data_IF_055532009479
#
_entry.id   IF_055532009479
#
_cell.length_a   1.000
_cell.length_b   1.000
_cell.length_c   1.000
_cell.angle_alpha   90.00
_cell.angle_beta   90.00
_cell.angle_gamma   90.00
#
_symmetry.space_group_name_H-M   'P 1'
#
loop_
_entity.id
_entity.type
_entity.pdbx_description
1 polymer ?
#
# COMPACT_ATOMS: atom_id res chain seq x y z
N UNK A 1 28.03 -9.61 57.69
CA UNK A 1 28.68 -9.81 58.62
C UNK A 1 28.75 -11.15 58.44
N UNK A 2 30.30 -11.90 58.91
CA UNK A 2 31.38 -13.38 59.14
C UNK A 2 30.30 -14.05 59.72
N UNK A 3 30.94 -15.78 59.11
CA UNK A 3 32.53 -16.15 59.03
C UNK A 3 32.16 -18.01 58.60
N UNK A 4 32.77 -17.92 57.62
CA UNK A 4 33.92 -18.55 57.71
C UNK A 4 33.90 -19.91 58.53
N UNK A 5 34.19 -21.09 57.78
CA UNK A 5 35.54 -22.11 58.05
C UNK A 5 35.14 -23.70 57.61
N UNK A 6 35.64 -23.89 56.18
CA UNK A 6 36.82 -24.69 56.13
C UNK A 6 36.70 -25.88 56.96
N UNK A 7 36.63 -27.10 56.01
CA UNK A 7 37.40 -28.61 56.31
C UNK A 7 37.58 -29.20 54.67
N UNK A 8 38.01 -29.96 53.81
CA UNK A 8 39.54 -30.68 53.68
C UNK A 8 39.13 -31.85 54.09
N UNK A 9 38.83 -32.78 52.91
CA UNK A 9 39.48 -33.88 52.88
C UNK A 9 39.90 -34.38 51.41
N UNK A 10 40.76 -35.26 51.32
CA UNK A 10 41.54 -35.48 49.97
C UNK A 10 40.82 -36.99 50.13
N UNK A 11 41.02 -37.79 48.36
CA UNK A 11 41.76 -39.02 47.94
C UNK A 11 41.37 -39.29 46.84
N UNK A 12 42.48 -39.68 46.26
CA UNK A 12 42.28 -39.87 45.25
C UNK A 12 42.29 -41.47 44.71
N UNK A 13 41.75 -41.93 43.60
CA UNK A 13 41.03 -43.32 42.96
C UNK A 13 40.77 -43.38 41.34
N UNK A 14 41.44 -43.59 41.03
CA UNK A 14 41.81 -44.11 39.28
C UNK A 14 41.13 -45.27 39.29
N UNK A 15 39.99 -45.78 38.41
CA UNK A 15 39.51 -47.38 38.38
C UNK A 15 38.50 -47.29 37.27
N UNK A 16 38.70 -47.67 36.28
CA UNK A 16 37.50 -48.36 35.25
C UNK A 16 36.54 -49.48 35.36
N UNK A 17 35.96 -48.54 34.93
CA UNK A 17 34.46 -49.93 33.68
C UNK A 17 33.70 -49.70 34.21
N UNK A 18 32.32 -49.14 33.60
CA UNK A 18 31.58 -50.01 32.63
C UNK A 18 30.11 -50.38 33.38
N UNK A 19 29.13 -50.03 33.59
CA UNK A 19 28.25 -51.17 32.97
C UNK A 19 26.73 -50.24 32.91
N UNK A 20 25.81 -50.72 32.45
CA UNK A 20 24.51 -50.33 32.46
C UNK A 20 23.46 -49.20 32.79
N UNK A 21 22.81 -49.19 31.31
CA UNK A 21 21.68 -48.16 30.98
C UNK A 21 20.06 -48.06 31.93
N UNK A 22 19.76 -47.18 32.87
CA UNK A 22 18.58 -47.53 32.77
C UNK A 22 17.64 -46.33 31.95
N UNK A 23 17.30 -46.58 30.96
CA UNK A 23 16.10 -45.70 30.28
C UNK A 23 15.59 -44.53 30.93
N UNK A 24 16.18 -43.41 30.64
CA UNK A 24 14.95 -42.32 30.95
C UNK A 24 14.41 -41.79 29.17
N UNK A 25 13.14 -42.39 28.98
CA UNK A 25 12.31 -42.06 27.74
C UNK A 25 12.15 -40.30 27.23
N UNK A 26 13.17 -39.57 26.52
CA UNK A 26 13.27 -38.82 26.14
C UNK A 26 11.94 -38.31 25.79
N UNK A 27 10.89 -37.19 26.71
CA UNK A 27 10.16 -36.65 26.01
C UNK A 27 10.00 -36.09 24.53
N UNK A 28 8.58 -36.90 23.76
CA UNK A 28 8.71 -36.22 22.02
C UNK A 28 8.31 -34.59 22.38
N UNK A 29 10.11 -33.97 22.18
CA UNK A 29 9.49 -32.60 21.85
C UNK A 29 9.44 -32.14 20.42
N UNK A 30 7.82 -31.87 20.57
CA UNK A 30 7.80 -31.56 19.08
C UNK A 30 8.56 -30.61 17.69
N UNK A 31 8.55 -31.25 16.36
CA UNK A 31 9.16 -31.16 15.65
C UNK A 31 8.75 -29.44 15.14
N UNK A 32 9.55 -28.63 15.73
CA UNK A 32 9.84 -27.32 15.42
C UNK A 32 10.25 -26.97 13.99
N UNK A 33 8.95 -26.59 12.88
CA UNK A 33 9.43 -26.18 11.49
C UNK A 33 10.82 -25.66 11.62
N UNK A 34 11.27 -26.50 10.68
CA UNK A 34 13.00 -25.88 10.84
C UNK A 34 12.86 -24.35 9.79
N UNK A 35 13.55 -23.44 9.72
CA UNK A 35 13.11 -21.92 9.39
C UNK A 35 13.25 -22.18 7.96
N UNK A 36 12.64 -22.07 6.84
CA UNK A 36 12.93 -22.05 5.35
C UNK A 36 14.17 -21.11 5.55
N UNK A 37 15.17 -21.72 4.83
CA UNK A 37 16.87 -21.23 4.09
C UNK A 37 16.10 -19.83 3.75
N UNK A 38 16.74 -18.81 3.16
CA UNK A 38 16.12 -17.92 2.49
C UNK A 38 16.66 -17.75 1.24
N UNK A 39 16.92 -19.42 0.46
CA UNK A 39 16.98 -19.48 -0.36
C UNK A 39 15.75 -20.22 -1.10
N UNK A 40 14.98 -20.85 -0.57
CA UNK A 40 13.60 -21.11 -0.48
C UNK A 40 12.57 -20.45 -0.22
N UNK A 41 12.98 -19.24 0.67
CA UNK A 41 11.98 -18.42 1.17
C UNK A 41 10.91 -17.60 -0.27
N UNK A 42 11.80 -17.63 -1.70
CA UNK A 42 11.30 -17.08 -2.49
C UNK A 42 10.89 -17.93 -3.73
N UNK A 43 10.70 -19.17 -2.94
CA UNK A 43 9.98 -20.09 -4.57
C UNK A 43 8.59 -20.46 -3.35
N UNK A 44 8.61 -19.89 -2.06
CA UNK A 44 7.30 -19.88 -1.38
C UNK A 44 5.94 -19.66 -2.23
N UNK A 45 4.69 -19.80 -2.63
CA UNK A 45 3.50 -18.93 -2.64
C UNK A 45 3.03 -20.32 -3.81
N UNK A 46 1.60 -19.71 -4.58
CA UNK A 46 0.83 -19.85 -5.63
C UNK A 46 1.88 -19.26 -6.84
N UNK A 47 1.87 -20.24 -7.71
CA UNK A 47 2.26 -19.60 -9.06
C UNK A 47 1.77 -20.35 -10.47
N UNK A 48 1.06 -19.47 -11.21
CA UNK A 48 0.62 -19.73 -12.38
C UNK A 48 0.97 -19.13 -13.78
N UNK A 49 0.72 -20.35 -14.47
CA UNK A 49 1.02 -20.10 -16.34
C UNK A 49 0.18 -20.71 -17.08
N UNK A 50 0.52 -20.31 -18.24
CA UNK A 50 -0.11 -21.06 -19.78
C UNK A 50 -0.38 -22.66 -19.02
N UNK A 51 -1.84 -22.82 -19.05
CA UNK A 51 -2.29 -24.36 -18.21
C UNK A 51 -1.23 -24.77 -16.62
N UNK A 52 -0.53 -24.12 -16.29
CA UNK A 52 -0.01 -24.88 -15.36
C UNK A 52 0.01 -23.43 -14.25
N UNK A 53 -0.22 -24.27 -12.96
CA UNK A 53 -0.31 -23.76 -11.40
C UNK A 53 0.86 -24.83 -10.56
N UNK A 54 1.46 -24.11 -10.11
CA UNK A 54 2.43 -24.63 -8.95
C UNK A 54 2.25 -24.08 -7.29
N UNK A 55 2.06 -24.71 -6.38
CA UNK A 55 2.16 -23.92 -5.28
C UNK A 55 3.52 -24.90 -4.40
N UNK A 56 3.93 -23.74 -3.04
CA UNK A 56 4.95 -24.28 -2.19
C UNK A 56 4.60 -23.21 -1.14
N UNK A 57 4.02 -24.34 -0.27
CA UNK A 57 3.76 -23.71 1.15
C UNK A 57 4.98 -23.59 1.73
N UNK A 58 4.88 -22.73 2.99
CA UNK A 58 5.88 -23.08 4.04
C UNK A 58 6.77 -23.75 4.73
N UNK A 59 5.55 -24.94 4.91
CA UNK A 59 5.61 -26.05 5.06
C UNK A 59 6.15 -26.93 4.17
N UNK A 60 7.16 -26.88 3.22
CA UNK A 60 7.62 -27.23 2.34
C UNK A 60 6.58 -28.36 1.26
N UNK A 61 5.00 -27.90 1.49
CA UNK A 61 3.99 -28.70 0.32
C UNK A 61 4.42 -28.26 -0.89
N UNK A 62 4.02 -29.20 -1.93
CA UNK A 62 4.47 -28.88 -3.12
C UNK A 62 3.19 -29.73 -3.98
N UNK A 63 2.45 -28.64 -4.85
CA UNK A 63 1.19 -29.31 -4.74
C UNK A 63 1.99 -28.70 -7.05
N UNK A 64 1.63 -29.25 -7.83
CA UNK A 64 2.02 -29.21 -9.26
C UNK A 64 0.72 -29.86 -9.92
N UNK A 65 0.23 -28.65 -11.45
CA UNK A 65 -1.04 -29.39 -11.96
C UNK A 65 -0.56 -28.97 -13.47
N UNK A 66 -0.10 -29.47 -14.73
CA UNK A 66 -0.41 -28.94 -15.93
C UNK A 66 -1.19 -29.12 -17.06
N UNK A 67 -2.01 -28.77 -17.54
CA UNK A 67 -2.92 -29.01 -18.58
C UNK A 67 -2.61 -28.41 -20.08
N UNK A 68 -2.70 -29.45 -20.96
CA UNK A 68 -2.51 -28.91 -22.66
C UNK A 68 -3.58 -30.10 -23.07
N UNK A 69 -4.33 -29.07 -23.39
CA UNK A 69 -5.41 -29.43 -23.87
C UNK A 69 -6.38 -30.76 -23.41
N UNK A 70 -6.55 -31.85 -23.55
CA UNK A 70 -7.22 -32.84 -23.05
C UNK A 70 -6.43 -33.96 -21.94
N UNK A 71 -5.46 -33.32 -21.95
CA UNK A 71 -4.03 -34.10 -21.07
C UNK A 71 -3.98 -33.45 -19.79
N UNK A 72 -3.96 -33.84 -18.89
CA UNK A 72 -3.32 -33.13 -17.53
C UNK A 72 -2.56 -33.54 -16.85
N UNK A 73 -1.91 -33.22 -15.92
CA UNK A 73 -0.68 -34.35 -15.77
C UNK A 73 -0.53 -33.36 -13.44
N UNK A 74 -0.41 -34.16 -12.53
CA UNK A 74 -0.78 -33.71 -11.49
C UNK A 74 0.54 -34.35 -10.50
N UNK A 75 1.23 -33.75 -9.12
CA UNK A 75 2.29 -34.41 -8.78
C UNK A 75 2.14 -33.59 -7.15
N UNK A 76 2.06 -34.10 -5.98
CA UNK A 76 2.00 -33.53 -4.87
C UNK A 76 3.07 -34.46 -3.87
N UNK A 77 3.35 -33.36 -3.32
CA UNK A 77 4.83 -34.06 -2.60
C UNK A 77 5.48 -32.88 -1.36
N UNK A 78 6.68 -33.66 -0.84
CA UNK A 78 7.19 -32.12 0.09
C UNK A 78 8.32 -31.74 -0.68
N UNK A 79 8.91 -30.87 -1.01
CA UNK A 79 10.11 -30.00 -1.00
C UNK A 79 11.10 -30.85 -0.20
N UNK A 80 11.91 -31.35 -0.65
CA UNK A 80 13.33 -32.25 -0.25
C UNK A 80 14.64 -31.11 -0.21
N UNK A 81 14.66 -30.40 -1.12
CA UNK A 81 15.80 -29.62 -1.82
C UNK A 81 15.48 -28.49 -3.17
N UNK A 82 15.89 -27.48 -2.93
CA UNK A 82 16.40 -26.54 -3.95
C UNK A 82 17.67 -26.73 -4.35
N UNK A 83 18.41 -27.36 -4.96
CA UNK A 83 19.89 -27.04 -5.00
C UNK A 83 19.97 -27.16 -6.57
N UNK A 84 21.26 -26.77 -7.65
CA UNK A 84 21.55 -26.97 -8.52
C UNK A 84 20.65 -26.43 -9.85
N UNK A 85 19.64 -25.76 -9.41
CA UNK A 85 18.65 -25.35 -10.88
C UNK A 85 17.52 -26.11 -10.68
N UNK A 86 17.29 -27.07 -9.70
CA UNK A 86 16.35 -28.15 -9.57
C UNK A 86 15.56 -28.05 -8.22
N UNK A 87 14.16 -28.29 -7.99
CA UNK A 87 13.12 -28.47 -7.21
C UNK A 87 12.82 -30.03 -7.11
N UNK A 88 13.68 -30.65 -6.09
CA UNK A 88 13.39 -31.79 -5.48
C UNK A 88 12.62 -32.20 -4.66
N UNK A 89 11.37 -32.84 -5.01
CA UNK A 89 10.47 -33.36 -4.89
C UNK A 89 9.89 -34.82 -4.14
N UNK A 90 9.81 -35.07 -2.97
CA UNK A 90 9.43 -36.69 -2.45
C UNK A 90 8.09 -36.42 -2.42
N UNK A 91 7.68 -37.37 -3.27
CA UNK A 91 6.03 -37.68 -3.78
C UNK A 91 5.73 -39.02 -3.51
N UNK A 92 5.73 -39.40 -2.13
CA UNK A 92 4.94 -40.64 -1.68
C UNK A 92 6.25 -41.68 -1.60
N UNK A 93 6.33 -42.71 -2.51
CA UNK A 93 8.11 -43.57 -2.43
C UNK A 93 8.63 -43.00 -4.19
N UNK A 94 8.53 -42.09 -4.54
CA UNK A 94 9.53 -41.42 -5.63
C UNK A 94 10.30 -39.82 -5.18
N UNK A 95 10.93 -40.18 -6.32
CA UNK A 95 11.68 -38.59 -6.30
C UNK A 95 11.24 -37.87 -7.68
N UNK A 96 10.75 -36.99 -7.61
CA UNK A 96 10.22 -35.78 -8.63
C UNK A 96 11.60 -34.75 -8.70
N UNK A 97 12.15 -34.42 -10.15
CA UNK A 97 12.64 -33.09 -10.01
C UNK A 97 12.04 -32.56 -11.19
N UNK A 98 12.06 -31.23 -10.47
CA UNK A 98 11.67 -30.22 -11.51
C UNK A 98 12.59 -28.76 -12.26
N UNK A 99 12.78 -29.10 -12.89
CA UNK A 99 14.60 -27.68 -13.54
C UNK A 99 13.71 -26.63 -13.57
N UNK A 100 14.74 -25.92 -13.17
CA UNK A 100 14.26 -23.93 -12.25
C UNK A 100 15.29 -23.65 -13.95
N UNK A 101 14.45 -23.48 -14.57
CA UNK A 101 15.53 -22.59 -15.75
C UNK A 101 15.84 -21.35 -15.38
N UNK A 102 14.73 -20.36 -14.94
CA UNK A 102 15.24 -19.33 -14.11
C UNK A 102 14.50 -19.25 -12.98
N UNK A 103 15.31 -18.91 -11.90
CA UNK A 103 15.26 -18.76 -10.70
C UNK A 103 13.84 -17.94 -10.26
N UNK A 104 13.08 -17.82 -9.40
CA UNK A 104 12.46 -16.55 -8.60
C UNK A 104 13.14 -15.21 -8.47
N UNK A 105 12.98 -14.50 -9.58
CA UNK A 105 13.55 -13.23 -9.52
C UNK A 105 12.20 -12.26 -9.51
N UNK A 106 12.01 -10.74 -8.57
CA UNK A 106 11.34 -10.02 -8.56
C UNK A 106 11.34 -8.65 -9.60
N UNK A 107 10.78 -9.12 -10.38
CA UNK A 107 10.87 -7.22 -11.59
C UNK A 107 9.79 -6.36 -11.19
N UNK A 108 9.76 -5.27 -11.03
CA UNK A 108 8.81 -4.15 -10.53
C UNK A 108 7.37 -4.68 -9.62
N UNK A 109 7.92 -5.48 -8.46
CA UNK A 109 6.56 -5.86 -7.77
C UNK A 109 6.15 -7.31 -8.61
N UNK A 110 6.61 -8.12 -9.93
CA UNK A 110 5.99 -9.09 -10.54
C UNK A 110 7.42 -9.86 -9.81
N UNK A 111 6.91 -10.99 -9.47
CA UNK A 111 7.36 -12.48 -8.78
C UNK A 111 7.15 -13.42 -10.57
N UNK A 112 8.57 -13.79 -11.29
CA UNK A 112 8.24 -14.73 -12.25
C UNK A 112 9.29 -15.81 -11.77
N UNK A 113 9.52 -16.69 -12.49
CA UNK A 113 9.90 -17.86 -12.41
C UNK A 113 10.06 -18.69 -14.01
N UNK A 114 10.76 -19.67 -14.31
CA UNK A 114 10.60 -20.89 -15.24
C UNK A 114 10.58 -22.19 -14.62
N UNK A 115 10.16 -22.76 -14.48
CA UNK A 115 9.92 -24.05 -14.29
C UNK A 115 9.72 -25.23 -15.20
N UNK A 116 10.61 -25.97 -16.25
CA UNK A 116 10.25 -27.43 -16.54
C UNK A 116 9.87 -25.92 -18.21
N UNK A 117 10.68 -25.51 -18.42
CA UNK A 117 9.94 -24.33 -19.71
C UNK A 117 8.99 -23.90 -19.81
N UNK A 118 8.39 -23.77 -18.74
CA UNK A 118 6.60 -22.66 -18.36
C UNK A 118 7.16 -21.95 -17.59
N UNK A 119 6.67 -20.72 -18.40
CA UNK A 119 7.09 -19.35 -17.51
C UNK A 119 6.08 -19.45 -16.69
N UNK A 120 6.40 -18.84 -15.04
CA UNK A 120 4.94 -18.86 -13.97
C UNK A 120 4.95 -17.59 -13.20
N UNK A 121 4.32 -16.66 -13.26
CA UNK A 121 4.16 -15.94 -12.11
C UNK A 121 3.51 -16.03 -11.27
N UNK A 122 3.92 -15.47 -9.73
CA UNK A 122 3.15 -15.85 -8.41
C UNK A 122 2.41 -14.98 -7.92
N UNK A 123 0.89 -15.53 -7.89
CA UNK A 123 -0.61 -15.51 -7.67
C UNK A 123 -0.46 -14.12 -6.62
N UNK A 124 -1.02 -13.29 -6.94
CA UNK A 124 -0.64 -12.19 -5.69
C UNK A 124 0.61 -11.76 -6.24
N UNK A 125 1.06 -11.95 -7.50
CA UNK A 125 2.31 -10.45 -7.72
C UNK A 125 1.11 -9.62 -8.62
N UNK A 126 1.43 -8.17 -7.76
CA UNK A 126 0.62 -7.28 -9.01
C UNK A 126 0.58 -5.94 -7.54
N UNK A 127 0.81 -6.79 -6.56
CA UNK A 127 0.24 -5.93 -4.92
C UNK A 127 1.72 -4.60 -5.25
N UNK A 128 2.86 -5.52 -5.62
CA UNK A 128 3.90 -4.73 -5.68
C UNK A 128 4.22 -3.26 -7.18
N UNK A 129 3.34 -4.05 -8.25
CA UNK A 129 2.68 -3.12 -9.31
C UNK A 129 2.16 -1.92 -8.57
N UNK A 130 1.00 -2.31 -8.23
CA UNK A 130 0.47 -1.23 -7.66
C UNK A 130 0.78 -0.31 -6.82
N UNK A 131 2.10 -0.62 -5.73
CA UNK A 131 3.11 0.36 -4.97
C UNK A 131 3.93 1.09 -5.69
N UNK A 132 4.51 0.64 -6.91
CA UNK A 132 5.00 1.69 -7.71
C UNK A 132 4.54 2.76 -8.99
N UNK A 133 3.42 1.73 -9.20
CA UNK A 133 2.31 2.62 -10.19
C UNK A 133 2.00 4.22 -9.41
N UNK A 134 1.54 3.37 -8.40
CA UNK A 134 0.63 4.09 -6.95
C UNK A 134 2.09 5.43 -7.06
N UNK A 135 3.07 5.10 -6.41
CA UNK A 135 3.89 6.34 -6.20
C UNK A 135 4.16 7.14 -7.39
N UNK A 136 4.36 6.73 -8.42
CA UNK A 136 4.67 6.94 -9.85
C UNK A 136 3.76 8.00 -10.30
N UNK A 137 2.13 7.55 -10.06
CA UNK A 137 0.91 8.15 -10.05
C UNK A 137 0.66 9.35 -9.49
N UNK A 138 0.73 9.41 -8.10
CA UNK A 138 1.19 10.19 -6.93
C UNK A 138 1.98 11.45 -6.94
N UNK A 139 3.44 11.10 -7.84
CA UNK A 139 3.95 12.21 -7.93
C UNK A 139 3.78 13.25 -9.67
N UNK A 140 2.83 12.27 -10.48
CA UNK A 140 2.88 12.92 -11.88
C UNK A 140 1.20 13.51 -11.52
N UNK A 141 0.83 13.70 -10.54
CA UNK A 141 -0.61 13.96 -10.41
C UNK A 141 -0.18 15.19 -9.17
N UNK A 142 1.10 15.25 -8.33
CA UNK A 142 1.18 16.40 -7.57
C UNK A 142 2.24 17.25 -8.12
N UNK A 143 2.87 16.65 -9.78
CA UNK A 143 3.72 17.42 -10.25
C UNK A 143 2.80 18.72 -11.22
N UNK A 144 1.79 18.19 -11.92
CA UNK A 144 1.09 18.53 -12.95
C UNK A 144 -0.14 19.52 -12.46
N UNK A 145 -0.30 19.55 -10.86
CA UNK A 145 -0.98 20.54 -9.97
C UNK A 145 -0.80 20.86 -9.52
N UNK A 146 1.01 21.48 -8.93
CA UNK A 146 2.07 21.68 -8.24
C UNK A 146 1.32 23.56 -8.59
N UNK A 147 1.39 23.85 -9.41
CA UNK A 147 0.57 25.30 -9.59
C UNK A 147 -0.78 25.83 -8.58
N UNK A 148 -1.59 24.43 -8.56
CA UNK A 148 -2.60 24.70 -7.67
C UNK A 148 -2.48 24.62 -6.31
N UNK A 149 -1.40 24.62 -5.99
CA UNK A 149 -1.19 24.51 -4.58
C UNK A 149 -1.15 22.72 -3.86
N UNK A 150 -1.08 22.00 -4.67
CA UNK A 150 -1.26 20.68 -4.03
C UNK A 150 0.02 20.20 -3.77
N UNK A 151 0.34 19.70 -2.74
CA UNK A 151 1.59 19.22 -1.55
C UNK A 151 1.69 18.06 -1.61
N UNK A 152 0.73 17.00 -1.61
CA UNK A 152 0.57 15.82 -1.32
C UNK A 152 -0.42 14.83 -2.46
N UNK A 153 -0.16 13.93 -2.93
CA UNK A 153 -1.81 13.07 -3.29
C UNK A 153 -1.30 11.85 -2.79
N UNK A 154 -2.63 11.26 -2.25
CA UNK A 154 -3.06 9.92 -1.64
C UNK A 154 -4.10 9.46 -2.70
N UNK A 155 -3.62 8.18 -3.73
CA UNK A 155 -4.69 7.22 -3.94
C UNK A 155 -4.76 6.24 -3.37
N UNK A 156 -6.03 5.11 -3.82
CA UNK A 156 -6.20 4.09 -3.00
C UNK A 156 -5.26 2.96 -3.19
N UNK A 157 -5.33 2.07 -2.62
CA UNK A 157 -4.16 0.84 -2.34
C UNK A 157 -4.74 0.28 -4.10
N UNK A 158 -5.93 0.01 -3.82
CA UNK A 158 -6.26 -0.84 -5.38
C UNK A 158 -6.77 0.31 -6.54
N UNK A 159 -6.15 0.23 -7.26
CA UNK A 159 -6.10 1.61 -8.64
C UNK A 159 -5.92 0.14 -10.14
N UNK A 160 -7.13 -0.66 -9.30
CA UNK A 160 -7.48 -1.76 -10.75
C UNK A 160 -8.52 -1.48 -11.51
N UNK A 161 -8.95 -0.50 -10.89
CA UNK A 161 -10.44 0.02 -12.01
C UNK A 161 -10.29 1.42 -12.55
N UNK A 162 -11.09 1.28 -13.62
CA UNK A 162 -10.44 2.40 -14.77
C UNK A 162 -10.51 3.53 -14.82
N UNK A 163 -11.55 4.10 -13.42
CA UNK A 163 -11.65 5.37 -12.44
C UNK A 163 -11.92 4.98 -11.24
N UNK A 164 -10.60 5.93 -10.36
CA UNK A 164 -10.51 6.09 -9.32
C UNK A 164 -10.86 7.29 -8.52
N UNK A 165 -10.66 7.71 -7.72
CA UNK A 165 -10.50 9.14 -7.09
C UNK A 165 -9.25 9.22 -5.90
N UNK A 166 -8.35 9.59 -6.06
CA UNK A 166 -7.24 9.92 -5.03
C UNK A 166 -7.39 11.64 -4.30
N UNK A 167 -6.93 11.47 -3.19
CA UNK A 167 -7.30 12.60 -2.71
C UNK A 167 -6.15 13.61 -2.45
N UNK A 168 -6.07 14.93 -2.92
CA UNK A 168 -4.87 15.78 -2.95
C UNK A 168 -5.14 16.76 -1.78
N UNK A 169 -3.96 16.93 -0.53
CA UNK A 169 -3.60 18.12 0.03
C UNK A 169 -3.50 19.03 -0.34
N UNK A 170 -3.28 20.30 0.02
CA UNK A 170 -3.51 21.41 -0.64
C UNK A 170 -2.63 22.39 0.47
N UNK A 171 -2.13 23.11 -0.25
CA UNK A 171 -0.91 24.35 1.00
C UNK A 171 -1.53 24.62 2.19
N UNK A 172 -3.19 24.98 2.29
CA UNK A 172 -4.00 25.52 3.72
C UNK A 172 -4.05 24.26 3.89
N UNK A 173 -3.65 23.23 3.83
CA UNK A 173 -4.22 21.83 4.75
C UNK A 173 -5.49 21.16 4.70
N UNK A 174 -6.28 21.97 3.56
CA UNK A 174 -7.92 21.25 2.86
C UNK A 174 -7.45 20.22 1.90
N UNK A 175 -8.50 19.23 1.84
CA UNK A 175 -8.10 18.31 0.95
C UNK A 175 -9.12 18.65 -0.38
N UNK A 176 -8.58 17.75 -1.66
CA UNK A 176 -9.38 18.15 -2.82
C UNK A 176 -9.63 16.82 -3.89
N UNK A 177 -10.57 16.26 -4.13
CA UNK A 177 -10.71 14.97 -5.21
C UNK A 177 -9.84 15.57 -6.30
N UNK A 178 -9.64 14.54 -6.72
CA UNK A 178 -8.56 14.31 -8.04
C UNK A 178 -9.28 12.74 -8.39
N UNK A 179 -9.68 13.35 -10.10
CA UNK A 179 -10.31 12.30 -10.61
C UNK A 179 -9.77 11.64 -11.68
N UNK A 180 -9.12 10.44 -11.44
CA UNK A 180 -8.07 9.24 -12.40
C UNK A 180 -8.66 8.60 -13.14
N UNK A 181 -8.86 8.70 -14.41
CA UNK A 181 -9.32 7.81 -15.43
C UNK A 181 -8.32 6.96 -16.86
N UNK A 182 -8.23 5.99 -16.65
CA UNK A 182 -7.83 4.93 -17.44
C UNK A 182 -7.97 5.40 -18.99
N UNK A 183 -6.89 6.01 -19.69
CA UNK A 183 -7.34 5.89 -20.96
C UNK A 183 -7.24 5.11 -21.76
N UNK A 184 -5.52 4.09 -21.44
CA UNK A 184 -5.09 3.06 -22.28
C UNK A 184 -4.61 2.14 -21.33
N UNK A 185 -4.90 1.23 -21.18
CA UNK A 185 -4.71 0.08 -19.62
C UNK A 185 -3.49 -0.70 -20.22
N UNK A 186 -2.63 -0.94 -21.79
CA UNK A 186 -2.09 -1.06 -22.56
C UNK A 186 -0.50 -0.65 -22.42
N UNK A 187 -1.03 0.85 -22.15
CA UNK A 187 0.20 1.95 -22.01
C UNK A 187 0.43 2.75 -20.71
N UNK A 188 -0.63 2.24 -19.52
CA UNK A 188 -0.60 3.18 -18.73
C UNK A 188 -1.08 4.45 -18.68
N UNK A 189 -2.01 4.91 -19.57
CA UNK A 189 -2.09 6.31 -19.69
C UNK A 189 -3.30 6.72 -19.13
N UNK A 190 -2.89 8.01 -18.49
CA UNK A 190 -4.26 8.29 -16.90
C UNK A 190 -4.15 9.69 -17.87
N UNK A 191 -5.61 9.88 -16.90
CA UNK A 191 -6.21 11.65 -17.24
C UNK A 191 -6.77 11.99 -15.63
N UNK A 192 -6.24 13.05 -15.50
CA UNK A 192 -6.40 13.65 -14.14
C UNK A 192 -7.00 14.85 -14.45
N UNK A 193 -8.66 14.88 -13.44
CA UNK A 193 -9.03 16.30 -13.28
C UNK A 193 -9.04 16.18 -12.11
N UNK A 194 -8.92 17.91 -11.46
CA UNK A 194 -9.08 18.08 -10.29
C UNK A 194 -10.08 19.63 -10.30
N UNK A 195 -10.95 20.22 -9.50
CA UNK A 195 -11.84 21.20 -9.27
C UNK A 195 -11.22 21.60 -8.30
N UNK A 196 -10.31 22.83 -8.00
CA UNK A 196 -9.56 23.60 -6.85
C UNK A 196 -9.23 24.62 -7.86
N UNK A 197 -9.96 25.67 -7.23
CA UNK A 197 -10.07 27.58 -7.76
C UNK A 197 -9.03 28.14 -7.06
N UNK A 198 -7.62 28.92 -7.36
CA UNK A 198 -7.08 29.76 -6.59
C UNK A 198 -7.68 30.99 -6.72
N UNK A 199 -7.35 31.17 -5.95
CA UNK A 199 -7.56 32.99 -5.37
C UNK A 199 -7.32 33.51 -4.44
N UNK A 200 -6.52 34.92 -4.78
CA UNK A 200 -6.12 35.85 -3.62
C UNK A 200 -7.40 36.16 -2.63
N UNK A 201 -6.88 36.15 -1.58
CA UNK A 201 -8.05 36.35 -0.26
C UNK A 201 -8.31 37.65 -0.26
N UNK A 202 -7.50 38.81 -0.67
CA UNK A 202 -8.22 40.16 -0.38
C UNK A 202 -9.42 40.04 -1.91
N UNK A 203 -8.96 39.80 -2.99
CA UNK A 203 -9.39 39.53 -4.12
C UNK A 203 -11.10 39.10 -4.15
N UNK A 204 -11.27 37.59 -2.94
CA UNK A 204 -12.31 37.32 -2.54
C UNK A 204 -13.51 37.51 -1.79
N UNK A 205 -12.55 38.37 -0.76
CA UNK A 205 -13.18 39.26 0.46
C UNK A 205 -13.60 40.46 -0.20
N UNK A 206 -13.03 41.49 -1.14
CA UNK A 206 -13.81 42.56 -1.58
C UNK A 206 -14.83 41.93 -3.01
N UNK A 207 -15.09 40.67 -3.82
CA UNK A 207 -15.28 40.56 -4.40
C UNK A 207 -16.96 39.87 -3.42
N UNK A 208 -17.02 39.34 -2.56
CA UNK A 208 -18.16 39.05 -1.64
C UNK A 208 -18.82 40.03 -1.09
N UNK A 209 -17.97 40.88 -0.97
CA UNK A 209 -18.39 42.38 0.14
C UNK A 209 -19.47 43.13 -1.05
N UNK A 210 -19.06 43.37 -2.35
CA UNK A 210 -19.91 43.30 -3.58
C UNK A 210 -20.84 42.86 -3.70
N UNK A 211 -20.86 41.83 -4.31
CA UNK A 211 -21.78 40.70 -3.94
C UNK A 211 -22.79 40.75 -2.80
N UNK A 212 -22.82 40.80 -1.71
CA UNK A 212 -23.55 40.90 -0.80
C UNK A 212 -24.08 42.02 -0.74
N UNK A 213 -23.63 43.23 -0.98
CA UNK A 213 -24.02 44.57 -1.08
C UNK A 213 -25.30 44.91 -2.14
N UNK A 214 -25.05 44.44 -3.68
CA UNK A 214 -25.41 44.35 -4.32
C UNK A 214 -27.01 43.67 -4.22
N UNK A 215 -26.94 42.14 -4.18
CA UNK A 215 -27.90 40.90 -3.91
C UNK A 215 -29.09 41.78 -2.53
N UNK A 216 -28.42 41.73 -1.46
CA UNK A 216 -29.62 43.10 -0.87
C UNK A 216 -29.91 44.33 -0.90
N UNK A 217 -29.64 44.25 -2.36
CA UNK A 217 -30.20 46.13 -2.12
C UNK A 217 -29.19 46.97 -1.59
N UNK A 218 -28.32 46.86 -0.75
CA UNK A 218 -27.96 48.05 0.31
C UNK A 218 -27.92 47.43 1.11
N UNK A 219 -29.53 46.29 1.73
CA UNK A 219 -29.62 46.51 3.15
C UNK A 219 -28.69 46.00 4.06
N UNK A 220 -27.68 45.02 3.45
CA UNK A 220 -26.54 44.37 4.47
C UNK A 220 -25.51 45.36 3.86
N UNK A 221 -24.47 45.48 4.41
CA UNK A 221 -23.20 46.40 4.13
C UNK A 221 -21.89 46.33 5.25
N UNK A 222 -21.48 45.17 4.31
CA UNK A 222 -20.38 44.28 5.37
C UNK A 222 -18.68 44.97 4.67
N UNK A 223 -17.91 44.55 5.44
CA UNK A 223 -16.60 44.30 5.54
C UNK A 223 -16.33 43.08 5.74
N UNK A 224 -15.61 42.19 4.64
CA UNK A 224 -15.44 40.82 4.52
C UNK A 224 -13.65 40.51 4.84
N UNK A 225 -13.52 39.51 5.55
CA UNK A 225 -12.32 39.41 5.67
C UNK A 225 -12.67 37.55 5.63
N UNK A 226 -11.37 37.53 4.57
CA UNK A 226 -11.34 35.98 4.18
C UNK A 226 -9.94 35.25 4.12
N UNK A 227 -9.17 35.91 5.47
CA UNK A 227 -7.73 35.76 5.66
C UNK A 227 -6.70 36.37 4.32
N UNK A 228 -5.51 35.64 4.65
CA UNK A 228 -4.21 36.87 3.62
C UNK A 228 -3.98 35.50 3.14
N UNK A 229 -3.16 36.34 1.78
CA UNK A 229 -2.39 35.15 0.80
C UNK A 229 -3.57 34.56 -0.41
N UNK A 230 -3.08 33.35 -1.08
CA UNK A 230 -3.70 32.45 -1.69
C UNK A 230 -4.88 31.46 -1.01
N UNK A 231 -5.68 31.94 -1.37
CA UNK A 231 -7.19 30.84 -0.86
C UNK A 231 -6.85 29.28 -2.36
N UNK A 232 -6.71 28.21 -1.73
CA UNK A 232 -6.95 27.01 -2.50
C UNK A 232 -8.38 26.53 -2.32
N UNK A 233 -9.70 26.56 -3.01
CA UNK A 233 -10.75 26.40 -2.79
C UNK A 233 -11.37 25.10 -3.52
N UNK A 234 -11.46 23.88 -3.08
CA UNK A 234 -12.28 22.84 -3.28
C UNK A 234 -13.85 23.01 -4.29
N UNK A 235 -13.84 22.67 -5.74
CA UNK A 235 -15.34 22.60 -5.43
C UNK A 235 -16.29 22.32 -4.31
N UNK A 236 -17.72 22.74 -4.58
CA UNK A 236 -18.26 22.48 -3.27
C UNK A 236 -18.01 22.67 -2.04
N UNK A 237 -16.85 22.90 -1.18
CA UNK A 237 -16.52 23.50 -0.20
C UNK A 237 -16.10 24.49 0.47
N UNK A 238 -17.40 24.95 1.23
CA UNK A 238 -17.22 26.05 1.92
C UNK A 238 -16.09 26.86 2.21
N UNK A 239 -16.07 27.97 2.22
CA UNK A 239 -15.28 28.67 2.58
C UNK A 239 -15.77 30.12 3.65
N UNK A 240 -15.50 29.66 4.86
CA UNK A 240 -15.88 31.03 5.47
C UNK A 240 -15.18 32.42 5.72
N UNK A 241 -15.39 33.38 5.53
CA UNK A 241 -15.10 34.66 5.55
C UNK A 241 -15.71 35.50 7.16
N UNK A 242 -14.84 36.15 7.83
CA UNK A 242 -15.34 36.71 8.79
C UNK A 242 -16.01 38.27 8.16
N UNK A 243 -16.87 38.27 8.69
CA UNK A 243 -17.83 39.60 8.12
C UNK A 243 -18.56 40.52 9.26
N UNK A 244 -18.06 41.90 9.40
CA UNK A 244 -18.80 42.72 10.13
C UNK A 244 -19.92 43.90 9.02
N UNK A 245 -20.94 44.22 9.39
CA UNK A 245 -21.93 44.77 8.79
C UNK A 245 -21.13 46.37 9.39
N UNK A 246 -20.98 47.28 8.44
CA UNK A 246 -20.71 48.79 8.48
C UNK A 246 -21.50 49.58 9.67
N UNK A 247 -23.11 49.32 9.05
CA UNK A 247 -24.05 50.00 10.25
C UNK A 247 -23.81 49.66 11.52
N UNK A 248 -24.29 47.81 11.79
CA UNK A 248 -25.01 47.24 13.11
C UNK A 248 -23.63 47.27 13.75
N UNK A 249 -22.27 47.26 13.19
CA UNK A 249 -21.44 46.78 14.24
C UNK A 249 -21.42 45.26 14.30
N UNK A 250 -23.09 44.61 13.95
CA UNK A 250 -22.95 43.02 14.17
C UNK A 250 -21.88 42.35 13.58
N UNK A 251 -21.19 41.28 13.82
CA UNK A 251 -20.38 40.17 13.41
C UNK A 251 -21.24 38.85 12.98
N UNK A 252 -21.04 38.64 11.88
CA UNK A 252 -21.50 37.56 11.00
C UNK A 252 -19.78 37.00 10.45
N UNK A 253 -20.66 36.25 9.75
CA UNK A 253 -20.05 35.23 8.55
C UNK A 253 -20.46 35.26 7.27
N UNK A 254 -19.58 35.33 6.48
CA UNK A 254 -20.07 34.91 4.86
C UNK A 254 -18.98 33.58 4.44
N UNK A 255 -20.17 32.59 3.81
CA UNK A 255 -19.92 31.50 3.53
C UNK A 255 -19.36 31.76 1.39
N UNK A 256 -18.34 31.72 1.37
CA UNK A 256 -17.95 31.25 -0.13
C UNK A 256 -17.70 29.86 -0.85
N UNK A 257 -18.79 29.96 -1.64
CA UNK A 257 -18.86 28.25 -1.82
C UNK A 257 -18.69 28.57 -3.83
N UNK A 258 -17.84 27.80 -4.46
CA UNK A 258 -17.47 27.67 -5.50
C UNK A 258 -18.18 26.37 -6.32
N UNK A 259 -19.24 26.25 -7.24
CA UNK A 259 -19.85 25.24 -8.21
C UNK A 259 -19.88 25.55 -9.59
N UNK A 260 -19.28 24.78 -10.60
CA UNK A 260 -19.24 25.02 -11.61
C UNK A 260 -18.35 26.29 -12.42
N UNK A 261 -17.92 26.56 -11.57
CA UNK A 261 -16.70 27.93 -11.70
C UNK A 261 -17.85 29.14 -11.05
N UNK A 262 -19.09 28.86 -10.55
CA UNK A 262 -19.77 30.08 -10.33
C UNK A 262 -19.24 30.45 -8.61
N UNK A 263 -19.20 31.35 -8.33
CA UNK A 263 -19.26 32.17 -6.83
C UNK A 263 -20.48 31.79 -5.82
N UNK A 264 -21.10 31.06 -5.39
CA UNK A 264 -22.49 31.09 -4.50
C UNK A 264 -21.95 31.41 -2.78
N UNK A 265 -22.78 32.61 -2.50
CA UNK A 265 -22.26 32.75 -1.41
C UNK A 265 -23.74 32.93 -0.47
N UNK A 266 -23.62 32.81 0.99
CA UNK A 266 -24.67 32.59 1.92
C UNK A 266 -24.15 33.46 3.17
N UNK A 267 -25.11 34.74 3.89
CA UNK A 267 -24.62 34.89 4.74
C UNK A 267 -25.30 34.54 6.25
N UNK A 268 -24.78 34.53 7.11
CA UNK A 268 -25.19 34.18 8.81
C UNK A 268 -25.05 34.64 10.05
N UNK A 269 -25.74 35.52 10.83
CA UNK A 269 -25.29 35.88 12.17
C UNK A 269 -25.55 37.68 11.79
N UNK A 270 -26.16 38.34 10.60
CA UNK A 270 -26.55 39.94 10.70
C UNK A 270 -27.79 39.92 11.01
#
# INVERSE_FOLDING_TARGET
>A
MNSRLRSLVTALGLGTAAFLSLATSKPKEETSAEPVDAETAKYIGDWEGEGVTLSIATDKTFTFKKQKGSTSSSANGKVKAIQGGQIVVKAAFIELKYKVDVAPTEEDGVWTMTVDGNALTKRGAGAGKGASVKTKLEGSIATQFASKGITKVVCPASVTQPEFVCTATLKNGKTAPVNVKLKNASKGDYSFRTEVVDVDAATLATNLAELVAKETKGKLNVTVDCGTGKLYLPEGDPHLCEAVDKRTKKKGTVEAKFTGGDLHWSAKGF
#
